data_IF_559677786197
#
_entry.id   IF_559677786197
#
_cell.length_a   1.000
_cell.length_b   1.000
_cell.length_c   1.000
_cell.angle_alpha   90.00
_cell.angle_beta   90.00
_cell.angle_gamma   90.00
#
_symmetry.space_group_name_H-M   'P 1'
#
loop_
_entity.id
_entity.type
_entity.pdbx_description
1 polymer ?
#
# COMPACT_ATOMS: atom_id res chain seq x y z
N UNK A 1 -7.17 15.64 30.58
CA UNK A 1 -6.43 14.84 30.08
C UNK A 1 -6.39 13.39 30.19
N UNK A 2 -6.77 12.51 29.40
CA UNK A 2 -6.83 11.03 29.85
C UNK A 2 -5.96 10.49 29.35
N UNK A 3 -5.16 10.44 30.53
CA UNK A 3 -3.98 9.40 30.23
C UNK A 3 -4.68 8.21 29.72
N UNK A 4 -4.61 7.81 28.59
CA UNK A 4 -5.10 6.30 27.90
C UNK A 4 -3.97 5.24 28.95
N UNK A 5 -4.30 4.16 29.50
CA UNK A 5 -3.17 3.18 29.42
C UNK A 5 -3.22 2.14 28.58
N UNK A 6 -2.76 2.31 27.67
CA UNK A 6 -2.13 1.74 26.15
C UNK A 6 -1.47 0.61 26.72
N UNK A 7 -2.13 -0.72 27.10
CA UNK A 7 -1.21 -1.73 27.26
C UNK A 7 -0.59 -2.00 26.11
N UNK A 8 0.96 -2.21 26.30
CA UNK A 8 2.22 -2.57 25.58
C UNK A 8 1.62 -3.96 24.73
N UNK A 9 1.04 -4.40 25.14
CA UNK A 9 0.41 -5.77 24.42
C UNK A 9 -0.18 -5.80 22.94
N UNK A 10 -1.43 -4.82 23.70
CA UNK A 10 -2.68 -4.48 22.52
C UNK A 10 -2.36 -3.80 21.49
N UNK A 11 -1.16 -2.34 21.44
CA UNK A 11 -0.36 -1.56 20.89
C UNK A 11 0.17 -2.34 19.77
N UNK A 12 1.30 -3.77 20.40
CA UNK A 12 2.18 -4.56 19.84
C UNK A 12 1.25 -5.42 18.51
N UNK A 13 -0.38 -5.53 19.11
CA UNK A 13 -1.29 -6.36 18.08
C UNK A 13 -1.61 -5.87 16.96
N UNK A 14 -1.97 -4.65 17.72
CA UNK A 14 -3.28 -3.14 16.49
C UNK A 14 -2.11 -3.64 15.81
N UNK A 15 -0.81 -3.27 15.53
CA UNK A 15 0.55 -2.34 14.96
C UNK A 15 1.06 -3.63 14.10
N UNK A 16 0.55 -5.11 14.62
CA UNK A 16 0.73 -6.39 13.71
C UNK A 16 -0.40 -6.58 12.85
N UNK A 17 -1.34 -6.13 13.52
CA UNK A 17 -2.37 -6.35 12.36
C UNK A 17 -2.96 -5.22 11.14
N UNK A 18 -2.34 -3.69 11.90
CA UNK A 18 -2.12 -3.17 10.42
C UNK A 18 -0.90 -3.09 9.51
N UNK A 19 0.08 -3.75 9.92
CA UNK A 19 1.19 -3.96 9.18
C UNK A 19 0.69 -5.66 8.01
N UNK A 20 -0.39 -6.11 8.64
CA UNK A 20 -1.21 -7.09 7.79
C UNK A 20 -1.78 -6.65 6.66
N UNK A 21 -2.54 -5.96 7.01
CA UNK A 21 -3.53 -5.24 6.14
C UNK A 21 -2.93 -4.50 5.15
N UNK A 22 -1.09 -3.70 5.48
CA UNK A 22 -0.57 -3.44 4.19
C UNK A 22 -0.32 -4.40 3.61
N UNK A 23 0.46 -5.73 4.06
CA UNK A 23 0.94 -6.45 2.98
C UNK A 23 0.14 -7.33 2.15
N UNK A 24 -1.20 -7.67 2.68
CA UNK A 24 -2.56 -7.90 1.77
C UNK A 24 -2.37 -6.73 0.99
N UNK A 25 -2.99 -6.03 0.93
CA UNK A 25 -2.77 -4.78 0.29
C UNK A 25 -1.76 -4.54 -1.10
N UNK A 26 -0.97 -5.12 -0.25
CA UNK A 26 0.32 -4.67 -1.31
C UNK A 26 0.34 -5.46 -2.93
N UNK A 27 0.33 -6.88 -1.66
CA UNK A 27 0.21 -8.29 -2.78
C UNK A 27 -1.21 -8.18 -4.03
N UNK A 28 -2.51 -7.37 -3.65
CA UNK A 28 -3.40 -7.01 -4.64
C UNK A 28 -2.69 -6.28 -5.51
N UNK A 29 -2.31 -5.07 -5.16
CA UNK A 29 -2.22 -3.93 -6.09
C UNK A 29 -0.76 -4.59 -7.14
N UNK A 30 0.28 -4.90 -6.62
CA UNK A 30 1.14 -5.48 -7.47
C UNK A 30 0.47 -6.62 -8.52
N UNK A 31 -0.28 -7.61 -8.18
CA UNK A 31 -1.11 -8.32 -8.62
C UNK A 31 -1.97 -7.64 -9.89
N UNK A 32 -2.63 -6.32 -9.49
CA UNK A 32 -3.40 -5.58 -10.51
C UNK A 32 -2.73 -4.95 -11.24
N UNK A 33 -1.76 -3.85 -11.00
CA UNK A 33 -0.69 -3.55 -11.47
C UNK A 33 0.39 -4.35 -12.41
N UNK A 34 0.34 -5.08 -11.92
CA UNK A 34 1.14 -6.38 -12.79
C UNK A 34 0.68 -7.02 -14.34
N UNK A 35 -0.28 -7.18 -14.21
CA UNK A 35 -1.94 -7.23 -15.27
C UNK A 35 -1.60 -6.19 -15.62
N UNK A 36 -1.88 -4.95 -15.70
CA UNK A 36 -1.72 -3.77 -16.28
C UNK A 36 -0.38 -3.18 -17.34
N UNK A 37 0.43 -3.78 -16.79
CA UNK A 37 1.50 -3.33 -17.46
C UNK A 37 1.85 -4.32 -18.56
N UNK A 38 1.39 -5.98 -17.93
CA UNK A 38 1.20 -7.23 -19.27
C UNK A 38 0.45 -6.52 -20.45
N UNK A 39 -0.56 -6.27 -20.09
CA UNK A 39 -1.50 -5.85 -21.36
C UNK A 39 -1.65 -4.48 -22.01
N UNK A 40 -1.28 -3.28 -21.36
CA UNK A 40 -1.82 -2.04 -21.71
C UNK A 40 -0.23 -1.30 -21.93
N UNK A 41 -0.39 -0.08 -22.46
CA UNK A 41 0.79 0.77 -22.26
C UNK A 41 1.62 0.97 -20.92
N UNK A 42 2.89 1.33 -20.60
CA UNK A 42 4.01 1.33 -19.27
C UNK A 42 3.90 2.77 -19.34
N UNK A 43 2.74 3.17 -18.27
CA UNK A 43 2.57 4.36 -17.73
C UNK A 43 4.07 4.44 -16.54
N UNK A 44 4.37 5.63 -16.32
CA UNK A 44 5.49 5.84 -15.29
C UNK A 44 4.41 5.67 -14.04
N UNK A 45 3.14 6.36 -13.51
CA UNK A 45 2.60 6.07 -12.38
C UNK A 45 2.18 4.65 -12.02
N UNK A 46 2.16 3.79 -13.28
CA UNK A 46 1.85 2.56 -12.75
C UNK A 46 2.60 1.32 -12.59
N UNK A 47 4.43 2.20 -12.76
CA UNK A 47 5.05 1.61 -12.69
C UNK A 47 5.85 2.05 -10.82
N UNK A 48 5.34 3.30 -10.92
CA UNK A 48 5.79 3.41 -9.88
C UNK A 48 4.49 2.85 -8.65
N UNK A 49 3.71 2.56 -8.62
CA UNK A 49 2.76 2.10 -7.95
C UNK A 49 3.35 0.29 -7.90
N UNK A 50 3.36 -0.37 -8.95
CA UNK A 50 4.18 -1.70 -8.56
C UNK A 50 5.40 -1.22 -8.21
N UNK A 51 6.47 -0.88 -8.40
CA UNK A 51 7.62 -0.19 -7.20
C UNK A 51 7.43 0.07 -6.04
N UNK A 52 6.77 0.80 -6.05
CA UNK A 52 6.43 0.97 -4.16
C UNK A 52 5.78 -0.64 -3.34
N UNK A 53 4.40 -1.20 -3.90
CA UNK A 53 4.07 -2.26 -3.63
C UNK A 53 4.84 -3.66 -3.78
N UNK A 54 5.96 -3.60 -4.34
CA UNK A 54 6.44 -4.95 -4.64
C UNK A 54 7.78 -4.42 -3.83
N UNK A 55 8.55 -2.89 -3.14
CA UNK A 55 9.05 -3.12 -2.03
C UNK A 55 8.85 -3.31 -0.72
N UNK A 56 7.51 -3.31 -0.35
CA UNK A 56 6.36 -3.69 0.97
C UNK A 56 6.40 -5.34 0.40
N UNK A 57 5.94 -5.86 -0.63
CA UNK A 57 5.73 -6.95 -0.38
C UNK A 57 7.24 -7.97 -0.50
N UNK A 58 8.33 -7.63 -0.43
CA UNK A 58 9.93 -7.98 0.12
C UNK A 58 10.24 -7.14 1.42
N UNK A 59 9.91 -6.28 1.92
CA UNK A 59 10.10 -5.75 2.77
C UNK A 59 10.03 -5.88 4.06
N UNK A 60 7.88 -6.22 4.01
CA UNK A 60 6.96 -6.16 5.34
C UNK A 60 7.07 -7.64 5.78
N UNK A 61 8.08 -8.26 5.45
CA UNK A 61 7.99 -10.15 5.81
C UNK A 61 8.64 -9.59 7.58
N UNK A 62 9.58 -9.43 7.28
CA UNK A 62 9.73 -9.75 8.84
C UNK A 62 9.45 -8.60 9.79
N UNK A 63 8.46 -7.66 9.16
CA UNK A 63 7.32 -6.67 10.28
C UNK A 63 6.11 -7.38 10.83
N UNK A 64 5.92 -8.73 10.08
CA UNK A 64 4.97 -9.87 10.79
C UNK A 64 6.13 -10.60 12.34
N UNK A 65 6.85 -10.69 11.91
CA UNK A 65 7.71 -11.61 12.77
C UNK A 65 8.19 -11.12 14.13
N UNK A 66 9.12 -9.52 14.06
CA UNK A 66 9.59 -9.26 14.84
C UNK A 66 8.29 -8.11 16.29
N UNK A 67 7.13 -8.22 16.03
CA UNK A 67 6.41 -7.46 16.73
C UNK A 67 5.94 -8.91 17.83
N UNK A 68 5.98 -9.87 17.56
CA UNK A 68 5.71 -11.15 18.57
C UNK A 68 6.88 -11.27 19.10
N UNK A 69 7.81 -10.95 18.92
CA UNK A 69 9.19 -10.95 19.89
C UNK A 69 9.15 -10.06 20.73
N UNK A 70 9.57 -9.86 21.74
CA UNK A 70 9.69 -9.07 22.66
C UNK A 70 10.32 -7.95 22.39
N UNK A 71 11.65 -7.98 21.42
CA UNK A 71 12.87 -6.93 20.96
C UNK A 71 11.97 -5.79 20.35
N UNK A 72 10.81 -5.80 19.44
CA UNK A 72 10.13 -4.76 18.94
C UNK A 72 10.48 -3.36 20.21
N UNK A 73 11.91 -2.98 19.13
CA UNK A 73 12.08 -1.18 19.52
C UNK A 73 12.03 -0.59 18.25
N UNK A 74 11.81 0.20 18.28
CA UNK A 74 10.98 1.68 17.32
C UNK A 74 11.96 1.95 15.81
N UNK A 75 12.47 1.01 15.75
CA UNK A 75 13.46 0.80 14.48
C UNK A 75 12.53 1.11 12.96
N UNK A 76 11.95 0.26 13.31
CA UNK A 76 10.33 0.47 11.99
C UNK A 76 9.33 1.58 11.81
N UNK A 77 9.23 2.45 12.76
CA UNK A 77 8.86 3.59 12.94
C UNK A 77 9.26 4.68 11.77
N UNK A 78 10.30 5.33 11.24
CA UNK A 78 10.91 6.07 10.68
C UNK A 78 10.69 4.98 9.23
N UNK A 79 10.95 4.24 9.16
CA UNK A 79 10.34 3.41 7.66
C UNK A 79 9.16 3.44 7.57
N UNK A 80 8.20 3.01 8.51
CA UNK A 80 6.91 2.91 8.35
C UNK A 80 6.05 4.46 7.86
N UNK A 81 7.17 5.71 7.96
CA UNK A 81 6.87 6.66 7.67
C UNK A 81 7.08 7.34 6.69
N UNK A 82 8.49 6.75 5.92
CA UNK A 82 9.08 6.92 4.57
C UNK A 82 7.43 6.07 3.74
N UNK A 83 7.12 5.42 4.37
CA UNK A 83 6.12 4.48 3.28
C UNK A 83 4.88 5.00 3.09
N UNK A 84 4.00 5.41 4.33
CA UNK A 84 3.22 5.78 4.10
C UNK A 84 3.09 7.32 2.91
N UNK A 85 4.05 8.06 3.10
CA UNK A 85 4.29 9.29 2.47
C UNK A 85 4.15 8.95 0.94
N UNK A 86 5.58 7.44 0.32
CA UNK A 86 5.18 6.60 -0.78
C UNK A 86 3.96 6.24 -1.16
N UNK A 87 3.44 5.63 -0.60
CA UNK A 87 1.63 5.49 -0.71
C UNK A 87 0.70 6.69 -0.78
N UNK A 88 1.00 7.48 0.06
CA UNK A 88 0.31 8.25 0.08
C UNK A 88 0.13 8.84 -1.81
N UNK A 89 1.58 9.49 -2.24
CA UNK A 89 1.93 9.87 -3.38
C UNK A 89 1.54 8.64 -4.37
N UNK A 90 1.34 7.51 -4.05
CA UNK A 90 0.95 6.52 -5.14
C UNK A 90 -0.75 6.33 -5.03
N UNK A 91 -1.42 6.96 -3.93
CA UNK A 91 -2.84 6.94 -4.22
C UNK A 91 -3.15 8.32 -4.87
N UNK A 92 -2.25 9.78 -4.99
CA UNK A 92 -2.50 10.66 -5.47
C UNK A 92 -2.72 10.05 -7.28
N UNK A 93 -1.21 9.68 -7.56
CA UNK A 93 -1.56 9.35 -8.74
C UNK A 93 -2.47 8.57 -9.45
N UNK A 94 -2.95 7.49 -8.66
CA UNK A 94 -4.23 6.44 -8.88
C UNK A 94 -5.36 7.50 -9.02
N UNK A 95 -5.31 8.20 -8.09
CA UNK A 95 -6.66 8.81 -8.05
C UNK A 95 -6.92 10.20 -9.43
N UNK A 96 -5.83 10.99 -9.74
CA UNK A 96 -5.44 11.57 -11.41
C UNK A 96 -6.03 10.42 -12.36
N UNK A 97 -5.32 9.50 -12.28
CA UNK A 97 -5.39 8.56 -13.62
C UNK A 97 -6.85 8.28 -13.34
N UNK A 98 -7.38 7.62 -12.10
CA UNK A 98 -8.84 6.88 -12.44
C UNK A 98 -10.12 7.68 -11.75
N UNK A 99 -9.52 8.87 -11.19
CA UNK A 99 -10.98 9.39 -11.34
C UNK A 99 -11.03 10.91 -11.97
N UNK A 100 -10.22 10.91 -12.26
CA UNK A 100 -10.30 12.41 -12.77
C UNK A 100 -10.74 12.46 -14.37
N UNK A 101 -12.13 12.19 -14.97
CA UNK A 101 -12.60 11.66 -16.06
C UNK A 101 -13.39 10.43 -16.77
N UNK A 102 -12.96 10.27 -17.93
CA UNK A 102 -13.49 8.81 -18.59
C UNK A 102 -12.70 8.11 -18.15
N UNK A 103 -12.64 7.37 -17.30
CA UNK A 103 -11.91 6.16 -16.70
C UNK A 103 -11.16 5.00 -17.90
N UNK A 104 -12.30 5.01 -19.00
CA UNK A 104 -11.52 4.33 -19.55
C UNK A 104 -10.45 4.60 -21.00
N UNK A 105 -10.10 6.19 -20.80
CA UNK A 105 -9.77 7.04 -21.95
C UNK A 105 -8.39 7.62 -20.79
N UNK A 106 -7.87 7.28 -19.62
CA UNK A 106 -6.86 8.01 -18.64
C UNK A 106 -6.63 6.49 -18.70
N UNK A 107 -5.04 6.79 -18.13
CA UNK A 107 -4.02 6.10 -17.57
C UNK A 107 -4.28 4.65 -16.94
N UNK A 108 -3.97 3.35 -17.02
CA UNK A 108 -3.57 3.22 -18.51
C UNK A 108 -4.46 2.83 -19.42
N UNK A 109 -4.42 3.36 -20.71
CA UNK A 109 -5.56 3.31 -21.71
C UNK A 109 -6.14 2.18 -21.69
N UNK A 110 -7.36 1.98 -22.07
CA UNK A 110 -8.41 0.80 -21.49
C UNK A 110 -8.00 0.25 -20.16
N UNK A 111 -8.53 -1.02 -20.49
CA UNK A 111 -8.67 -1.74 -19.06
C UNK A 111 -10.27 -1.81 -18.07
N UNK A 112 -10.74 -2.29 -17.42
CA UNK A 112 -11.78 -1.93 -17.09
C UNK A 112 -11.62 -1.02 -15.56
N UNK A 113 -12.75 -0.35 -15.48
CA UNK A 113 -12.70 0.53 -14.50
C UNK A 113 -12.39 0.02 -13.02
N UNK A 114 -13.09 -1.14 -12.92
CA UNK A 114 -13.62 -1.18 -11.77
C UNK A 114 -12.09 -2.35 -11.13
N UNK A 115 -11.01 -2.50 -11.77
CA UNK A 115 -9.86 -2.94 -11.35
C UNK A 115 -8.93 -2.08 -10.93
N UNK A 116 -9.25 -0.74 -11.79
CA UNK A 116 -8.54 0.71 -11.82
C UNK A 116 -8.89 0.95 -10.32
N UNK A 117 -10.48 1.06 -9.74
CA UNK A 117 -10.81 1.54 -8.69
C UNK A 117 -10.52 0.63 -7.33
N UNK A 118 -10.36 -0.35 -8.01
CA UNK A 118 -9.86 -1.84 -6.89
C UNK A 118 -8.86 -1.18 -6.42
N UNK A 119 -7.40 -1.00 -7.59
CA UNK A 119 -6.34 -0.76 -7.21
C UNK A 119 -6.27 0.60 -6.01
N UNK A 120 -6.65 1.56 -6.63
CA UNK A 120 -6.96 2.79 -5.85
C UNK A 120 -7.41 2.33 -4.25
N UNK A 121 -8.55 1.86 -3.94
CA UNK A 121 -8.89 1.35 -2.87
C UNK A 121 -7.98 0.63 -1.75
N UNK A 122 -6.76 -0.58 -2.91
CA UNK A 122 -6.21 -1.14 -1.85
C UNK A 122 -4.95 -0.04 -1.50
N UNK A 123 -4.82 0.71 -2.27
CA UNK A 123 -3.61 1.66 -2.32
C UNK A 123 -3.87 2.24 -1.14
N UNK A 124 -4.89 3.09 -1.07
CA UNK A 124 -5.88 3.37 0.22
C UNK A 124 -5.56 2.87 2.09
N UNK A 125 -5.72 1.30 1.20
CA UNK A 125 -5.87 0.93 2.41
C UNK A 125 -4.17 0.31 2.78
N UNK A 126 -3.30 0.67 2.21
CA UNK A 126 -1.96 0.37 2.63
C UNK A 126 -1.38 1.30 3.47
N UNK A 127 -1.99 2.33 2.96
CA UNK A 127 -1.59 3.54 3.80
C UNK A 127 -1.47 3.72 5.38
#
# INVERSE_FOLDING_TARGET
>A
MVSAKFSPKAAGIAVAFCNALTWISSIIVVGITGYFLKKYPHDQHLIFEIVISALVLGLWIPSFVLPVFSSYKFYYAPLNFVFSYLWLTAFVFAAQDYNQSQCELNAPFGGSCNLKLTSESFIFLAL
#
